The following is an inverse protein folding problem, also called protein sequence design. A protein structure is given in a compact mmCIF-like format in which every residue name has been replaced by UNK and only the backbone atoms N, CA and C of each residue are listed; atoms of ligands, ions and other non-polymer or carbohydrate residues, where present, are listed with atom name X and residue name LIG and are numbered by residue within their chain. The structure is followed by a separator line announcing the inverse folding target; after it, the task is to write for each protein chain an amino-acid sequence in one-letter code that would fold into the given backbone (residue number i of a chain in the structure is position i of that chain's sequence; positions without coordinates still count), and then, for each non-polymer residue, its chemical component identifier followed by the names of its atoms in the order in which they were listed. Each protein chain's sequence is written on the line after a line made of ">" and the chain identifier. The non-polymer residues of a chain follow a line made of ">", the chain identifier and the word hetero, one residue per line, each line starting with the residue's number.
data_IF_998198852635
#
_entry.id   IF_998198852635
#
_cell.length_a   1.000
_cell.length_b   1.000
_cell.length_c   1.000
_cell.angle_alpha   90.00
_cell.angle_beta   90.00
_cell.angle_gamma   90.00
#
_symmetry.space_group_name_H-M   'P 1'
#
loop_
_entity.id
_entity.type
_entity.pdbx_description
1 polymer ?
#
# COMPACT_ATOMS: atom_id res chain seq x y z
N UNK A 1 -6.51 -38.42 -6.98
CA UNK A 1 -7.09 -37.28 -7.14
C UNK A 1 -6.98 -36.54 -6.64
N UNK A 2 -6.42 -35.09 -8.04
CA UNK A 2 -6.05 -33.79 -6.91
C UNK A 2 -7.01 -32.86 -7.61
N UNK A 3 -8.31 -33.00 -7.94
CA UNK A 3 -9.47 -32.49 -8.58
C UNK A 3 -10.05 -31.64 -7.28
N UNK A 4 -9.01 -31.09 -6.04
CA UNK A 4 -9.65 -30.17 -5.35
C UNK A 4 -9.45 -28.54 -5.65
N UNK A 5 -10.07 -28.46 -6.06
CA UNK A 5 -10.27 -26.06 -6.90
C UNK A 5 -9.51 -26.51 -7.59
N UNK A 6 -9.83 -26.69 -9.02
CA UNK A 6 -9.70 -25.54 -10.19
C UNK A 6 -10.12 -24.60 -10.07
N UNK A 7 -10.50 -23.51 -8.71
CA UNK A 7 -10.75 -22.25 -8.78
C UNK A 7 -10.02 -21.24 -8.77
N UNK A 8 -9.85 -20.85 -10.14
CA UNK A 8 -8.90 -19.34 -10.25
C UNK A 8 -8.34 -19.00 -9.21
N UNK A 9 -7.56 -18.94 -8.75
CA UNK A 9 -6.28 -18.74 -7.49
C UNK A 9 -6.80 -16.76 -7.64
N UNK A 10 -6.44 -16.60 -8.63
CA UNK A 10 -6.38 -14.88 -9.03
C UNK A 10 -6.95 -14.53 -10.00
N UNK A 11 -7.53 -14.17 -10.66
CA UNK A 11 -8.64 -13.29 -11.74
C UNK A 11 -8.26 -12.16 -12.06
N UNK A 12 -6.82 -11.61 -10.98
CA UNK A 12 -6.63 -9.82 -10.88
C UNK A 12 -5.51 -9.56 -11.39
N UNK A 13 -5.87 -8.45 -12.13
CA UNK A 13 -4.61 -8.06 -12.36
C UNK A 13 -3.22 -7.68 -11.86
N UNK A 14 -2.23 -8.32 -12.43
CA UNK A 14 -0.85 -8.58 -11.85
C UNK A 14 0.25 -7.31 -12.87
N UNK A 15 0.88 -6.75 -11.37
CA UNK A 15 2.16 -5.72 -12.28
C UNK A 15 3.16 -6.16 -12.25
N UNK A 16 4.16 -6.36 -13.53
CA UNK A 16 5.54 -6.73 -13.63
C UNK A 16 6.69 -5.84 -12.41
N UNK A 17 7.02 -6.70 -11.48
CA UNK A 17 7.88 -5.78 -10.63
C UNK A 17 9.58 -5.82 -10.98
N UNK A 18 10.12 -5.41 -11.95
CA UNK A 18 11.43 -5.28 -11.78
C UNK A 18 12.41 -5.19 -11.15
N UNK A 19 13.32 -6.30 -10.47
CA UNK A 19 14.20 -6.33 -9.47
C UNK A 19 14.98 -4.96 -9.23
N UNK A 20 15.53 -3.92 -10.33
CA UNK A 20 16.20 -2.83 -10.49
C UNK A 20 15.31 -1.96 -9.18
N UNK A 21 13.66 -1.68 -10.01
CA UNK A 21 12.90 -1.12 -9.28
C UNK A 21 12.75 -1.27 -8.03
N UNK A 22 12.42 -2.74 -7.79
CA UNK A 22 12.13 -3.08 -6.28
C UNK A 22 12.96 -2.37 -5.20
N UNK A 23 14.59 -2.59 -5.82
CA UNK A 23 16.04 -2.52 -4.92
C UNK A 23 15.97 -0.99 -4.75
N UNK A 24 15.47 -0.20 -5.94
CA UNK A 24 15.96 1.36 -5.29
C UNK A 24 14.86 1.75 -4.42
N UNK A 25 13.23 1.39 -4.71
CA UNK A 25 12.40 2.23 -3.93
C UNK A 25 12.97 1.00 -2.22
N UNK A 26 13.21 -0.15 -2.46
CA UNK A 26 13.74 -0.47 -1.04
C UNK A 26 14.76 0.17 -0.24
N UNK A 27 15.71 0.70 -1.07
CA UNK A 27 16.50 1.60 -0.53
C UNK A 27 16.13 2.98 -0.02
N UNK A 28 14.94 3.31 -0.32
CA UNK A 28 14.65 4.53 -0.08
C UNK A 28 13.68 4.02 1.51
N UNK A 29 13.41 3.40 1.38
CA UNK A 29 12.16 2.66 2.06
C UNK A 29 13.40 2.42 3.81
N UNK A 30 14.64 2.39 3.42
CA UNK A 30 16.18 2.11 4.53
C UNK A 30 15.78 -0.04 4.45
N UNK A 31 15.77 -0.61 3.69
CA UNK A 31 16.32 -1.80 3.56
C UNK A 31 16.96 -1.96 2.56
N UNK A 32 17.93 -2.86 2.34
CA UNK A 32 18.50 -3.49 1.20
C UNK A 32 17.80 -5.21 1.05
N UNK A 33 18.54 -5.22 -0.27
CA UNK A 33 18.26 -6.54 -0.86
C UNK A 33 19.26 -7.68 -0.64
N UNK A 34 19.05 -8.74 0.19
CA UNK A 34 19.97 -9.55 0.08
C UNK A 34 19.93 -10.85 -0.56
N UNK A 35 19.22 -10.90 -1.11
CA UNK A 35 18.51 -11.49 -2.60
C UNK A 35 17.29 -11.71 -2.94
N UNK A 36 17.54 -11.95 -4.37
CA UNK A 36 15.76 -11.99 -5.22
C UNK A 36 16.57 -13.88 -6.27
N UNK A 37 16.14 -14.74 -5.58
CA UNK A 37 16.30 -16.09 -6.33
C UNK A 37 14.87 -16.25 -6.63
N UNK A 38 15.05 -17.08 -7.78
CA UNK A 38 13.97 -17.84 -8.53
C UNK A 38 13.62 -19.04 -7.39
N UNK A 39 12.67 -20.00 -7.43
CA UNK A 39 12.06 -20.86 -6.67
C UNK A 39 12.85 -22.12 -7.07
N UNK A 40 13.11 -22.54 -8.25
CA UNK A 40 14.10 -23.51 -8.91
C UNK A 40 15.62 -23.41 -7.74
N UNK A 41 16.02 -22.08 -8.05
CA UNK A 41 17.40 -21.86 -7.09
C UNK A 41 17.23 -21.91 -5.53
N UNK A 42 15.96 -20.96 -5.47
CA UNK A 42 16.02 -21.47 -3.72
C UNK A 42 15.61 -22.50 -3.15
N UNK A 43 15.09 -23.48 -3.60
CA UNK A 43 15.14 -24.82 -3.46
C UNK A 43 16.20 -25.84 -3.95
N UNK A 44 16.77 -25.55 -4.84
CA UNK A 44 18.37 -26.30 -5.03
C UNK A 44 19.38 -26.08 -3.65
N UNK A 45 19.15 -24.73 -3.44
CA UNK A 45 20.17 -24.64 -2.11
C UNK A 45 19.61 -24.70 -0.84
N UNK A 46 18.57 -25.26 -0.73
CA UNK A 46 17.88 -25.71 0.86
C UNK A 46 17.34 -27.27 0.61
N UNK A 47 17.26 -28.19 -0.25
CA UNK A 47 17.18 -29.49 -0.48
C UNK A 47 18.21 -30.64 0.12
N UNK A 48 19.05 -30.27 0.93
CA UNK A 48 19.22 -31.22 1.50
C UNK A 48 18.86 -31.13 2.99
N UNK A 49 18.47 -32.48 3.17
CA UNK A 49 17.71 -32.06 4.90
C UNK A 49 18.42 -32.62 5.41
N UNK A 50 20.15 -32.65 5.65
CA UNK A 50 21.10 -32.30 6.50
C UNK A 50 20.59 -31.05 6.77
N UNK A 51 21.26 -30.06 5.92
CA UNK A 51 21.70 -28.85 6.20
C UNK A 51 20.36 -27.92 6.43
N UNK A 52 19.26 -28.22 5.80
CA UNK A 52 17.97 -28.17 6.26
C UNK A 52 16.54 -28.91 6.69
N UNK A 53 16.74 -29.69 7.95
CA UNK A 53 15.70 -30.80 8.34
C UNK A 53 14.67 -29.88 7.88
N UNK A 54 14.32 -28.40 8.60
CA UNK A 54 12.76 -28.24 9.21
C UNK A 54 12.11 -27.55 7.54
N UNK A 55 13.09 -27.03 6.48
CA UNK A 55 12.21 -26.85 5.68
C UNK A 55 11.73 -28.01 4.63
N UNK A 56 12.30 -29.22 4.70
CA UNK A 56 12.43 -30.84 4.36
C UNK A 56 10.99 -31.23 4.93
N UNK A 57 11.07 -31.25 6.12
CA UNK A 57 10.26 -31.87 6.69
C UNK A 57 8.69 -30.99 6.32
N UNK A 58 8.55 -29.72 6.35
CA UNK A 58 7.69 -28.62 5.79
C UNK A 58 6.88 -29.29 4.79
N UNK A 59 7.87 -29.78 4.06
CA UNK A 59 7.25 -30.28 2.30
C UNK A 59 5.98 -31.67 2.68
N UNK A 60 6.43 -32.22 3.65
CA UNK A 60 5.58 -33.44 4.05
C UNK A 60 4.27 -32.99 4.89
N UNK A 61 4.99 -32.22 5.79
CA UNK A 61 3.88 -31.44 6.95
C UNK A 61 2.49 -30.70 6.03
N UNK A 62 3.02 -30.20 5.08
CA UNK A 62 1.82 -29.43 4.17
C UNK A 62 1.60 -30.49 2.68
N UNK A 63 1.84 -31.44 3.03
CA UNK A 63 1.43 -32.01 2.02
C UNK A 63 1.39 -31.57 0.21
N UNK A 64 2.80 -31.25 0.03
CA UNK A 64 2.47 -30.32 -1.41
C UNK A 64 3.32 -31.06 -2.17
N UNK A 65 3.90 -32.60 -1.42
CA UNK A 65 4.49 -33.43 -2.62
C UNK A 65 3.41 -34.68 -2.19
N UNK A 66 4.12 -35.22 -3.88
CA UNK A 66 2.70 -36.42 -4.36
C UNK A 66 3.35 -38.00 -3.26
N UNK A 67 2.85 -39.00 -3.79
CA UNK A 67 3.48 -40.42 -2.74
C UNK A 67 4.87 -40.64 -3.33
N UNK A 68 5.39 -39.86 -3.95
CA UNK A 68 7.22 -40.18 -4.44
C UNK A 68 8.11 -39.28 -4.21
N UNK A 69 7.15 -37.90 -3.24
CA UNK A 69 8.43 -37.20 -2.64
C UNK A 69 8.39 -35.92 -3.75
N UNK A 70 7.72 -35.93 -4.99
CA UNK A 70 7.60 -34.85 -5.72
C UNK A 70 6.44 -33.74 -5.89
N UNK A 71 6.67 -32.69 -6.95
CA UNK A 71 5.37 -32.25 -7.60
C UNK A 71 5.71 -32.64 -9.57
N UNK A 72 4.61 -32.87 -9.90
CA UNK A 72 4.06 -32.50 -11.35
C UNK A 72 5.40 -31.60 -12.19
N UNK A 73 5.50 -32.11 -12.97
CA UNK A 73 6.13 -30.99 -14.11
C UNK A 73 5.75 -29.56 -14.48
N UNK A 74 4.50 -29.72 -14.36
CA UNK A 74 3.72 -28.20 -14.92
C UNK A 74 4.04 -27.41 -14.15
N UNK A 75 3.67 -28.10 -12.32
CA UNK A 75 3.27 -27.22 -11.35
C UNK A 75 5.13 -26.68 -11.15
N UNK A 76 5.86 -27.34 -11.44
CA UNK A 76 7.33 -27.37 -11.47
C UNK A 76 7.78 -26.10 -12.27
N UNK A 77 7.21 -26.28 -13.22
CA UNK A 77 7.55 -25.37 -14.56
C UNK A 77 6.99 -24.24 -13.79
N UNK A 78 6.14 -23.56 -13.70
CA UNK A 78 4.95 -23.14 -12.79
C UNK A 78 5.77 -22.14 -11.67
N UNK A 79 6.22 -22.71 -11.08
CA UNK A 79 7.21 -22.35 -10.07
C UNK A 79 7.96 -21.61 -10.74
N UNK A 80 9.00 -21.86 -11.78
CA UNK A 80 9.91 -20.95 -11.88
C UNK A 80 9.61 -19.13 -12.09
N UNK A 81 8.75 -19.22 -12.55
CA UNK A 81 8.16 -17.96 -12.91
C UNK A 81 7.73 -16.96 -11.12
N UNK A 82 7.92 -17.63 -10.48
CA UNK A 82 7.88 -16.96 -8.75
C UNK A 82 9.75 -17.02 -8.28
N UNK A 83 9.66 -15.86 -7.44
CA UNK A 83 10.89 -15.66 -6.97
C UNK A 83 10.77 -15.62 -5.28
N UNK A 84 11.81 -15.88 -4.94
CA UNK A 84 12.13 -15.61 -3.23
C UNK A 84 12.87 -14.30 -3.17
N UNK A 85 12.48 -13.62 -2.23
CA UNK A 85 13.18 -11.75 -1.88
C UNK A 85 13.46 -11.88 -0.70
N UNK A 86 14.55 -11.71 -0.45
CA UNK A 86 14.88 -10.75 1.28
C UNK A 86 15.56 -9.78 1.22
N UNK A 87 14.75 -9.01 2.13
CA UNK A 87 15.08 -7.38 2.50
C UNK A 87 15.70 -7.49 4.09
N UNK A 88 16.52 -7.00 3.81
CA UNK A 88 17.08 -6.45 5.61
C UNK A 88 16.99 -5.24 5.74
N UNK A 89 16.22 -4.64 7.07
CA UNK A 89 16.08 -3.50 7.57
C UNK A 89 17.86 -2.61 7.57
N UNK A 90 17.86 -1.90 7.57
CA UNK A 90 18.66 -1.06 7.62
C UNK A 90 19.09 0.27 8.06
N UNK A 91 17.86 1.16 8.10
CA UNK A 91 17.85 2.38 8.98
C UNK A 91 15.64 2.59 8.75
N UNK A 92 15.26 3.76 9.65
CA UNK A 92 14.33 3.79 9.08
C UNK A 92 14.13 4.60 7.90
N UNK A 93 12.54 4.46 7.78
CA UNK A 93 11.62 4.69 6.23
C UNK A 93 12.03 6.39 6.09
N UNK A 94 12.46 6.57 5.30
CA UNK A 94 12.49 8.17 4.91
C UNK A 94 11.17 8.35 3.89
N UNK A 95 10.24 7.34 3.38
CA UNK A 95 9.08 8.00 2.24
C UNK A 95 8.02 8.24 3.19
N UNK A 96 7.63 9.41 2.58
CA UNK A 96 5.62 9.65 3.00
C UNK A 96 5.58 8.91 2.10
N UNK A 97 4.23 8.14 2.69
CA UNK A 97 2.83 7.28 1.70
C UNK A 97 2.02 8.43 1.93
N UNK A 98 1.93 9.80 1.31
CA UNK A 98 0.66 9.89 0.91
C UNK A 98 -0.72 9.23 1.26
N UNK A 99 -1.92 8.95 1.81
CA UNK A 99 -2.86 8.49 2.58
C UNK A 99 -3.89 9.03 1.67
N UNK A 100 -3.68 8.59 -0.06
CA UNK A 100 -5.46 8.49 -1.05
C UNK A 100 -6.38 8.03 0.08
N UNK A 101 -6.70 8.98 0.35
CA UNK A 101 -8.56 8.96 0.58
C UNK A 101 -9.32 8.80 -0.44
N UNK A 102 -8.95 7.33 -1.19
CA UNK A 102 -10.33 6.84 -2.06
C UNK A 102 -11.59 6.58 -1.27
N UNK A 103 -12.42 7.58 -0.85
CA UNK A 103 -13.82 7.30 -0.79
C UNK A 103 -14.53 6.62 -2.10
N UNK A 104 -14.73 5.46 -2.00
CA UNK A 104 -15.47 5.39 -3.17
C UNK A 104 -16.99 5.86 -3.69
N UNK A 105 -16.66 6.40 -4.69
CA UNK A 105 -18.04 7.25 -5.19
C UNK A 105 -18.77 6.26 -5.45
N UNK A 106 -20.01 6.22 -4.55
CA UNK A 106 -20.94 4.84 -4.78
C UNK A 106 -21.63 6.06 -5.84
N UNK A 107 -21.66 5.49 -7.02
CA UNK A 107 -22.25 5.74 -8.46
C UNK A 107 -24.21 5.38 -8.27
N UNK A 108 -24.56 6.29 -7.79
CA UNK A 108 -26.49 6.71 -7.82
C UNK A 108 -26.61 7.69 -9.37
N UNK A 109 -27.15 6.98 -10.12
CA UNK A 109 -27.20 7.69 -11.33
C UNK A 109 -28.81 7.83 -10.71
N UNK A 110 -29.53 9.38 -10.91
CA UNK A 110 -30.96 9.75 -11.63
C UNK A 110 -31.18 11.24 -11.86
N UNK A 111 -30.78 11.38 -12.57
CA UNK A 111 -31.32 12.27 -13.89
C UNK A 111 -31.89 14.41 -13.46
N UNK A 112 -31.27 14.91 -14.49
CA UNK A 112 -31.98 16.35 -14.45
C UNK A 112 -32.52 17.25 -13.54
N UNK A 113 -31.40 18.59 -13.72
CA UNK A 113 -32.71 20.04 -13.84
C UNK A 113 -31.42 21.18 -13.94
N UNK A 114 -31.12 21.39 -15.64
CA UNK A 114 -31.10 23.11 -15.50
C UNK A 114 -30.25 23.95 -14.72
N UNK A 115 -28.90 24.24 -15.84
CA UNK A 115 -27.81 25.21 -16.14
C UNK A 115 -28.60 26.73 -15.55
N UNK A 116 -27.94 26.81 -14.09
CA UNK A 116 -27.51 28.39 -13.99
C UNK A 116 -26.47 28.33 -13.32
N UNK A 117 -25.93 29.14 -15.39
CA UNK A 117 -24.30 29.79 -14.70
C UNK A 117 -24.39 30.94 -13.16
N UNK A 118 -24.04 30.42 -12.27
CA UNK A 118 -23.81 31.90 -11.59
C UNK A 118 -22.27 32.42 -11.10
N UNK A 119 -21.52 33.26 -11.57
CA UNK A 119 -20.41 33.09 -11.19
C UNK A 119 -19.79 33.41 -10.03
N UNK A 120 -19.61 32.70 -8.84
CA UNK A 120 -18.54 32.34 -7.37
C UNK A 120 -17.48 32.04 -7.32
N UNK A 121 -16.80 32.68 -7.97
CA UNK A 121 -15.51 32.50 -7.66
C UNK A 121 -15.31 32.11 -6.25
N UNK A 122 -15.38 31.42 -5.59
CA UNK A 122 -14.67 31.53 -3.78
C UNK A 122 -13.52 30.95 -3.94
N UNK A 123 -12.31 31.78 -4.54
CA UNK A 123 -11.18 31.44 -4.48
C UNK A 123 -10.64 31.21 -3.32
N UNK A 124 -10.04 29.90 -2.45
CA UNK A 124 -9.10 30.24 -1.58
C UNK A 124 -7.66 30.56 -2.02
N UNK A 125 -7.75 31.92 -1.31
CA UNK A 125 -6.63 32.82 -1.62
C UNK A 125 -6.39 32.54 -0.22
N UNK A 126 -5.07 31.78 0.52
CA UNK A 126 -4.93 31.65 1.95
C UNK A 126 -3.82 33.15 1.73
N UNK A 127 -4.06 34.31 3.05
CA UNK A 127 -3.60 35.72 3.20
C UNK A 127 -2.06 35.15 3.19
N UNK A 128 -0.99 35.98 2.85
CA UNK A 128 0.47 35.88 2.36
C UNK A 128 1.08 35.45 3.86
N UNK A 129 0.96 34.55 3.59
CA UNK A 129 1.67 33.41 5.08
C UNK A 129 3.04 33.18 4.66
N UNK A 130 3.49 33.09 5.95
CA UNK A 130 4.75 32.54 5.55
C UNK A 130 5.39 30.95 5.39
N UNK A 131 6.63 30.53 4.73
CA UNK A 131 6.79 28.98 4.03
C UNK A 131 6.71 28.39 5.45
N UNK A 132 6.80 28.64 6.53
CA UNK A 132 6.71 27.87 7.65
C UNK A 132 5.19 27.83 7.80
N UNK A 133 4.25 28.92 8.07
CA UNK A 133 2.72 28.16 8.44
C UNK A 133 1.85 27.94 7.47
N UNK A 134 2.29 27.83 6.22
CA UNK A 134 2.09 26.57 4.75
C UNK A 134 2.55 25.59 5.36
N UNK A 135 3.61 25.01 6.11
CA UNK A 135 3.56 23.56 6.54
C UNK A 135 2.69 23.02 7.67
N UNK A 136 2.28 24.20 8.24
CA UNK A 136 1.24 23.32 9.25
C UNK A 136 -0.24 23.58 9.45
N UNK A 137 -0.27 24.04 8.23
CA UNK A 137 -1.91 23.88 7.69
C UNK A 137 -2.82 22.87 7.94
N UNK A 138 -2.05 21.68 7.36
CA UNK A 138 -2.54 20.20 7.73
C UNK A 138 -2.64 20.02 9.01
N UNK A 139 -1.65 20.49 9.97
CA UNK A 139 -1.88 19.82 11.22
C UNK A 139 -2.72 21.13 12.05
N UNK A 140 -2.83 22.21 11.31
CA UNK A 140 -3.94 23.13 12.25
C UNK A 140 -5.72 22.80 11.74
N UNK A 141 -5.29 22.27 10.49
CA UNK A 141 -7.10 21.76 9.86
C UNK A 141 -7.08 20.00 10.97
N UNK A 142 -6.24 19.43 11.38
CA UNK A 142 -6.67 17.96 12.08
C UNK A 142 -6.76 17.90 13.19
N UNK A 143 -6.30 19.06 14.09
CA UNK A 143 -6.32 20.01 15.43
C UNK A 143 -7.92 20.53 15.78
N UNK A 144 -8.02 21.39 14.47
CA UNK A 144 -9.14 22.10 14.38
C UNK A 144 -10.57 21.29 14.66
N UNK A 145 -10.44 20.46 13.65
CA UNK A 145 -11.53 18.97 13.32
C UNK A 145 -11.64 18.25 14.89
N UNK A 146 -10.58 17.85 15.57
CA UNK A 146 -10.70 17.18 16.83
C UNK A 146 -11.08 18.08 17.58
N UNK A 147 -11.22 18.95 17.74
CA UNK A 147 -11.80 20.44 18.89
C UNK A 147 -12.76 20.52 18.21
N UNK A 148 -13.40 20.41 16.70
CA UNK A 148 -15.00 20.15 17.12
C UNK A 148 -15.14 19.00 16.97
N UNK A 149 -14.75 18.05 16.98
CA UNK A 149 -16.01 16.71 17.23
C UNK A 149 -16.70 16.71 15.99
N UNK A 150 -17.76 15.89 16.21
CA UNK A 150 -19.09 15.47 15.63
C UNK A 150 -19.31 16.52 15.03
N UNK A 151 -19.35 17.88 15.36
CA UNK A 151 -20.17 19.32 15.15
C UNK A 151 -19.29 19.82 13.78
N UNK A 152 -17.98 18.98 13.43
CA UNK A 152 -17.23 19.40 12.15
C UNK A 152 -18.05 19.51 10.87
N UNK A 153 -18.96 18.56 10.65
CA UNK A 153 -18.93 18.26 9.92
C UNK A 153 -20.61 19.48 9.22
N UNK A 154 -21.29 20.18 10.08
CA UNK A 154 -22.09 20.76 10.37
C UNK A 154 -21.44 22.30 10.59
N UNK A 155 -20.27 22.84 10.69
CA UNK A 155 -20.40 24.22 10.32
C UNK A 155 -19.69 24.90 9.36
N UNK A 156 -20.36 25.62 8.63
CA UNK A 156 -19.74 26.80 7.81
C UNK A 156 -18.01 26.86 7.21
N UNK A 157 -18.12 26.84 5.92
CA UNK A 157 -16.77 26.76 5.61
C UNK A 157 -15.99 28.04 5.91
N UNK A 158 -16.93 29.67 5.91
CA UNK A 158 -16.30 30.14 7.39
C UNK A 158 -15.82 30.17 8.70
N UNK A 159 -16.62 29.19 9.49
CA UNK A 159 -16.28 28.75 10.68
C UNK A 159 -14.94 27.75 10.64
N UNK A 160 -15.42 26.63 9.74
CA UNK A 160 -14.31 26.01 9.20
C UNK A 160 -12.69 26.91 9.62
N UNK A 161 -12.73 27.90 8.64
CA UNK A 161 -11.74 28.51 8.24
C UNK A 161 -11.52 29.16 9.62
N UNK A 162 -11.99 29.76 10.41
CA UNK A 162 -11.70 30.55 11.73
C UNK A 162 -11.22 29.54 12.52
N UNK A 163 -11.45 28.43 12.87
CA UNK A 163 -10.97 27.39 13.93
C UNK A 163 -9.77 26.99 12.95
N UNK A 164 -9.39 26.62 12.13
CA UNK A 164 -7.83 26.43 11.51
C UNK A 164 -7.15 27.81 11.59
N UNK A 165 -7.61 28.86 11.32
CA UNK A 165 -6.68 29.71 11.52
C UNK A 165 -6.07 30.51 13.08
N UNK A 166 -7.02 30.12 14.05
CA UNK A 166 -7.07 29.82 15.54
C UNK A 166 -5.64 28.66 15.83
N UNK A 167 -6.01 27.31 15.36
CA UNK A 167 -5.30 26.51 15.56
C UNK A 167 -3.57 27.00 15.28
N UNK A 168 -3.78 27.71 14.15
CA UNK A 168 -2.14 28.19 13.40
C UNK A 168 -2.07 29.31 14.21
N UNK A 169 -2.66 30.00 14.63
CA UNK A 169 -1.98 30.94 15.56
C UNK A 169 -1.28 30.44 16.96
N UNK A 170 -1.71 29.16 17.34
CA UNK A 170 -1.21 28.95 18.40
C UNK A 170 0.24 28.00 18.15
N UNK A 171 0.40 27.39 17.12
CA UNK A 171 1.89 27.16 16.50
C UNK A 171 2.88 28.00 15.88
N UNK A 172 2.24 29.19 15.84
CA UNK A 172 3.70 30.30 15.59
C UNK A 172 4.39 31.30 16.86
#
# INVERSE_FOLDING_TARGET
>A
DHSAGVGEAVDLPEWLTPIPALTSLAKEAGLELEYASNFHEFYAARKDPRDHPSSHNALYNMKVLDRSGSISKDEWSISRMYIAVKFRKVRESTMVLEEDDAAEEEKEDEVNATEETTNGAGGFTPPVMTPAAMKMIPVAMMKAKKAAGGIWGALSSEEKNQRMQEELAKMI
#
